data_IF_083132750711
#
_entry.id   IF_083132750711
#
_cell.length_a   1.000
_cell.length_b   1.000
_cell.length_c   1.000
_cell.angle_alpha   90.00
_cell.angle_beta   90.00
_cell.angle_gamma   90.00
#
_symmetry.space_group_name_H-M   'P 1'
#
loop_
_entity.id
_entity.type
_entity.pdbx_description
1 polymer ?
#
# COMPACT_ATOMS: atom_id res chain seq x y z
N UNK A 1 41.97 12.23 23.97
CA UNK A 1 40.89 11.64 23.53
C UNK A 1 39.57 11.68 24.63
N UNK A 2 39.46 13.07 24.10
CA UNK A 2 38.20 13.82 24.68
C UNK A 2 37.50 14.88 23.82
N UNK A 3 37.06 14.71 22.51
CA UNK A 3 36.24 15.70 21.87
C UNK A 3 35.51 14.53 20.42
N UNK A 4 34.39 14.63 20.76
CA UNK A 4 33.39 14.05 20.35
C UNK A 4 32.45 12.92 20.70
N UNK A 5 32.35 13.57 22.04
CA UNK A 5 30.84 12.99 22.52
C UNK A 5 29.52 13.98 22.50
N UNK A 6 29.83 15.54 21.92
CA UNK A 6 29.02 16.84 22.18
C UNK A 6 28.18 17.02 21.13
N UNK A 7 27.50 16.45 20.25
CA UNK A 7 27.25 16.27 18.89
C UNK A 7 26.24 15.17 18.53
N UNK A 8 26.29 14.05 19.52
CA UNK A 8 25.10 13.36 19.40
C UNK A 8 23.79 13.15 19.61
N UNK A 9 23.43 14.53 20.23
CA UNK A 9 21.88 15.02 21.52
C UNK A 9 21.32 15.90 20.71
N UNK A 10 21.51 16.45 19.52
CA UNK A 10 20.45 17.55 18.88
C UNK A 10 19.58 16.43 18.08
N UNK A 11 18.35 16.28 18.91
CA UNK A 11 17.43 15.90 18.36
C UNK A 11 17.46 15.58 16.74
N UNK A 12 16.92 14.70 16.18
CA UNK A 12 16.54 14.43 14.59
C UNK A 12 15.79 15.52 14.44
N UNK A 13 14.54 15.52 15.16
CA UNK A 13 13.94 16.42 14.93
C UNK A 13 14.23 17.98 14.52
N UNK A 14 14.97 18.20 15.46
CA UNK A 14 15.53 19.80 15.36
C UNK A 14 16.58 19.92 14.24
N UNK A 15 17.41 19.29 13.93
CA UNK A 15 17.94 18.56 12.68
C UNK A 15 16.81 19.14 11.19
N UNK A 16 15.95 18.00 11.32
CA UNK A 16 14.98 18.42 10.53
C UNK A 16 14.26 19.31 10.27
N UNK A 17 13.60 20.28 10.89
CA UNK A 17 12.95 21.33 11.38
C UNK A 17 14.17 22.48 10.61
N UNK A 18 15.18 22.88 11.04
CA UNK A 18 16.40 23.72 10.70
C UNK A 18 16.21 23.28 8.97
N UNK A 19 16.66 21.89 8.72
CA UNK A 19 16.44 21.54 7.27
C UNK A 19 15.41 22.21 6.10
N UNK A 20 14.20 21.87 6.64
CA UNK A 20 13.08 22.30 5.87
C UNK A 20 12.74 23.74 6.13
N UNK A 21 13.65 24.58 7.07
CA UNK A 21 13.55 26.16 7.07
C UNK A 21 14.44 26.67 5.56
N UNK A 22 15.00 26.29 5.54
CA UNK A 22 16.15 26.33 4.42
C UNK A 22 15.44 25.84 2.90
N UNK A 23 14.25 25.15 3.00
CA UNK A 23 13.63 24.98 1.83
C UNK A 23 13.20 26.00 0.84
N UNK A 24 13.67 25.47 -0.03
CA UNK A 24 13.38 26.37 -1.50
C UNK A 24 12.47 25.36 -2.39
N UNK A 25 10.77 26.15 -3.00
CA UNK A 25 10.12 25.38 -3.85
C UNK A 25 10.61 24.80 -5.40
N UNK A 26 11.00 24.11 -5.84
CA UNK A 26 11.42 23.36 -7.40
C UNK A 26 11.13 24.52 -8.49
N UNK A 27 11.75 25.05 -9.23
CA UNK A 27 11.26 25.45 -10.33
C UNK A 27 10.12 24.69 -11.23
N UNK A 28 8.97 25.66 -11.91
CA UNK A 28 8.10 24.70 -12.10
C UNK A 28 8.31 24.45 -13.58
N UNK A 29 7.42 22.88 -13.72
CA UNK A 29 7.57 21.84 -14.60
C UNK A 29 7.17 22.57 -16.28
N UNK A 30 7.60 22.06 -17.13
CA UNK A 30 7.01 22.36 -18.26
C UNK A 30 5.79 21.88 -18.53
N UNK A 31 4.81 20.65 -17.56
CA UNK A 31 3.73 20.67 -17.48
C UNK A 31 2.95 21.82 -16.72
N UNK A 32 3.08 22.35 -15.68
CA UNK A 32 3.02 23.61 -14.37
C UNK A 32 2.81 24.81 -16.10
N UNK A 33 4.28 25.25 -16.75
CA UNK A 33 4.27 26.30 -17.67
C UNK A 33 2.90 26.14 -18.15
N UNK A 34 2.53 24.85 -19.15
CA UNK A 34 1.34 24.77 -19.91
C UNK A 34 0.32 25.49 -19.16
N UNK A 35 0.03 24.59 -17.78
CA UNK A 35 -1.65 24.96 -17.25
C UNK A 35 -1.82 26.40 -16.79
N UNK A 36 -0.12 27.34 -16.79
CA UNK A 36 -0.56 28.55 -16.89
C UNK A 36 -0.92 29.47 -17.90
N UNK A 37 -0.37 28.88 -19.48
CA UNK A 37 -1.15 29.49 -20.58
C UNK A 37 -2.52 28.87 -20.36
N UNK A 38 -2.87 27.83 -19.81
CA UNK A 38 -4.50 27.64 -20.15
C UNK A 38 -5.60 28.25 -19.77
N UNK A 39 -4.89 29.18 -18.02
CA UNK A 39 -5.14 29.59 -17.15
C UNK A 39 -5.04 31.40 -17.57
N UNK A 40 -4.44 31.50 -18.07
CA UNK A 40 -4.06 33.10 -19.17
C UNK A 40 -5.42 32.85 -20.41
N UNK A 41 -5.42 32.07 -20.96
CA UNK A 41 -6.49 31.91 -21.84
C UNK A 41 -7.93 31.56 -21.19
N UNK A 42 -8.11 30.98 -20.56
CA UNK A 42 -9.41 30.78 -19.48
C UNK A 42 -10.00 32.37 -19.06
N UNK A 43 -9.05 33.01 -18.29
CA UNK A 43 -9.27 34.48 -17.96
C UNK A 43 -9.08 34.96 -19.08
N UNK A 44 -8.89 35.24 -20.27
CA UNK A 44 -8.66 36.31 -21.15
C UNK A 44 -10.40 35.43 -21.94
N UNK A 45 -10.68 34.46 -21.89
CA UNK A 45 -11.90 34.28 -22.74
C UNK A 45 -13.24 35.02 -21.43
N UNK A 46 -13.20 34.10 -20.14
CA UNK A 46 -13.61 35.39 -19.49
C UNK A 46 -13.74 36.78 -18.89
N UNK A 47 -12.66 37.24 -19.28
CA UNK A 47 -12.62 38.96 -19.52
C UNK A 47 -13.53 39.35 -21.04
N UNK A 48 -13.61 38.76 -22.12
CA UNK A 48 -14.07 38.98 -23.05
C UNK A 48 -15.33 38.93 -22.77
N UNK A 49 -16.07 37.77 -22.43
CA UNK A 49 -17.14 37.62 -22.43
C UNK A 49 -17.73 38.37 -21.04
N UNK A 50 -17.00 38.50 -20.09
CA UNK A 50 -17.69 39.74 -19.03
C UNK A 50 -17.80 41.08 -19.79
N UNK A 51 -16.62 41.57 -20.68
CA UNK A 51 -16.38 42.86 -21.10
C UNK A 51 -17.88 42.80 -22.30
N UNK A 52 -18.41 41.61 -22.97
CA UNK A 52 -19.18 41.31 -23.72
C UNK A 52 -20.89 41.99 -23.04
N UNK A 53 -21.21 40.91 -21.75
CA UNK A 53 -22.19 41.70 -20.76
C UNK A 53 -22.65 42.76 -20.13
N UNK A 54 -21.22 43.21 -19.55
CA UNK A 54 -20.92 45.08 -19.55
C UNK A 54 -21.48 45.54 -20.76
N UNK A 55 -21.01 45.89 -21.71
CA UNK A 55 -21.74 46.71 -22.67
C UNK A 55 -22.96 46.41 -22.94
N UNK A 56 -23.76 45.04 -22.95
CA UNK A 56 -25.28 44.99 -23.07
C UNK A 56 -25.86 44.87 -22.22
N UNK A 57 -25.46 45.27 -21.12
CA UNK A 57 -26.10 46.29 -19.68
C UNK A 57 -26.20 47.36 -20.08
N UNK A 58 -25.01 47.91 -20.32
CA UNK A 58 -24.96 49.56 -20.59
C UNK A 58 -24.42 50.29 -19.05
N UNK A 59 -24.03 48.71 -18.30
CA UNK A 59 -23.67 49.08 -17.04
C UNK A 59 -22.12 49.73 -17.19
N UNK A 60 -22.08 51.12 -17.14
CA UNK A 60 -20.13 51.65 -17.13
C UNK A 60 -20.71 52.28 -16.05
N UNK A 61 -19.53 51.53 -15.46
CA UNK A 61 -19.23 52.44 -13.91
C UNK A 61 -18.41 52.95 -13.32
N UNK A 62 -17.81 53.78 -14.42
CA UNK A 62 -16.84 54.38 -14.78
C UNK A 62 -17.34 55.64 -16.20
N UNK A 63 -17.78 55.20 -17.20
CA UNK A 63 -18.60 56.86 -17.86
C UNK A 63 -18.72 56.08 -19.21
N UNK A 64 -18.62 56.56 -20.00
CA UNK A 64 -18.50 56.06 -21.76
C UNK A 64 -18.15 54.87 -22.01
N UNK A 65 -18.45 53.91 -22.61
CA UNK A 65 -17.55 52.84 -23.20
C UNK A 65 -16.38 53.14 -23.88
N UNK A 66 -15.01 52.80 -24.22
CA UNK A 66 -14.12 52.59 -24.78
C UNK A 66 -14.42 52.02 -25.99
N UNK A 67 -13.53 52.22 -27.12
CA UNK A 67 -13.51 51.65 -28.45
C UNK A 67 -13.48 49.89 -27.98
N UNK A 68 -14.21 48.95 -28.26
CA UNK A 68 -14.47 47.84 -28.44
C UNK A 68 -13.00 47.29 -28.68
N UNK A 69 -11.72 47.43 -29.49
CA UNK A 69 -10.55 47.21 -29.63
C UNK A 69 -9.87 47.71 -28.46
N UNK A 70 -10.27 48.70 -27.63
CA UNK A 70 -10.02 49.23 -26.40
C UNK A 70 -9.28 48.32 -25.88
N UNK A 71 -10.88 47.68 -25.42
CA UNK A 71 -11.12 46.67 -24.21
C UNK A 71 -10.74 45.48 -24.66
N UNK A 72 -10.56 44.73 -25.77
CA UNK A 72 -9.63 43.66 -26.17
C UNK A 72 -8.37 44.20 -25.75
N UNK A 73 -7.59 44.85 -25.95
CA UNK A 73 -6.11 44.95 -25.99
C UNK A 73 -5.81 45.22 -24.67
N UNK A 74 -7.01 45.66 -23.12
CA UNK A 74 -6.57 45.68 -22.27
C UNK A 74 -6.90 44.41 -21.41
N UNK A 75 -7.45 43.43 -21.89
CA UNK A 75 -8.02 42.17 -21.72
C UNK A 75 -6.68 41.58 -21.49
N UNK A 76 -5.92 41.38 -23.42
CA UNK A 76 -4.85 40.88 -23.46
C UNK A 76 -3.79 41.12 -22.93
N UNK A 77 -3.29 42.42 -22.37
CA UNK A 77 -2.42 43.19 -21.59
C UNK A 77 -2.21 42.82 -20.23
N UNK A 78 -3.54 42.06 -19.74
CA UNK A 78 -3.46 42.40 -17.89
C UNK A 78 -3.55 40.37 -17.77
N UNK A 79 -3.70 39.59 -19.26
CA UNK A 79 -3.81 38.44 -18.79
C UNK A 79 -2.84 37.58 -19.47
N UNK A 80 -2.12 38.16 -20.66
CA UNK A 80 -0.95 37.81 -21.40
C UNK A 80 0.12 37.19 -19.94
N UNK A 81 0.71 38.79 -19.22
CA UNK A 81 1.66 38.11 -18.33
C UNK A 81 1.46 37.05 -17.02
N UNK A 82 0.12 36.55 -16.89
CA UNK A 82 -0.32 35.25 -16.32
C UNK A 82 0.46 34.27 -16.99
N UNK A 83 0.73 33.80 -18.04
CA UNK A 83 1.35 32.74 -18.67
C UNK A 83 3.08 32.61 -17.97
N UNK A 84 3.18 33.43 -17.30
CA UNK A 84 4.78 33.16 -17.02
C UNK A 84 5.06 33.71 -15.43
N UNK A 85 3.76 33.53 -14.39
CA UNK A 85 3.46 34.10 -13.59
C UNK A 85 4.07 33.49 -12.75
N UNK A 86 4.43 31.86 -12.78
CA UNK A 86 5.47 30.86 -12.14
C UNK A 86 6.79 30.84 -12.09
N UNK A 87 7.32 31.65 -13.19
CA UNK A 87 8.86 31.56 -13.86
C UNK A 87 8.71 33.19 -12.69
N UNK A 88 7.97 34.11 -13.50
CA UNK A 88 9.01 35.67 -12.94
C UNK A 88 7.57 36.14 -11.82
N UNK A 89 7.51 35.58 -10.75
CA UNK A 89 6.14 36.00 -9.96
C UNK A 89 6.08 37.47 -9.66
N UNK A 90 7.28 38.35 -9.40
CA UNK A 90 7.62 39.24 -8.96
C UNK A 90 7.34 40.08 -10.07
N UNK A 91 7.98 40.15 -11.07
CA UNK A 91 7.42 40.82 -12.28
C UNK A 91 6.49 40.69 -12.97
N UNK A 92 5.48 39.40 -12.86
CA UNK A 92 3.99 39.74 -13.48
C UNK A 92 3.54 40.36 -12.22
N UNK A 93 3.28 40.76 -11.05
CA UNK A 93 2.98 41.03 -9.83
C UNK A 93 3.25 42.66 -10.30
N UNK A 94 4.13 42.89 -10.46
CA UNK A 94 4.11 44.43 -10.53
C UNK A 94 3.51 45.16 -11.56
N UNK A 95 4.06 44.40 -12.62
CA UNK A 95 2.98 44.96 -14.09
C UNK A 95 1.52 44.64 -13.89
N UNK A 96 1.25 43.58 -13.19
CA UNK A 96 -0.39 43.51 -13.31
C UNK A 96 -0.51 44.73 -12.38
N UNK A 97 0.06 45.05 -11.13
CA UNK A 97 0.01 46.48 -10.69
C UNK A 97 -0.31 47.83 -11.52
N UNK A 98 0.36 47.61 -11.83
CA UNK A 98 1.14 49.05 -12.80
C UNK A 98 -0.60 48.82 -13.96
N UNK A 99 -0.22 47.78 -14.35
CA UNK A 99 -1.90 48.04 -15.41
C UNK A 99 -3.38 48.13 -14.82
N UNK A 100 -3.49 47.46 -13.59
CA UNK A 100 -4.64 47.69 -12.63
C UNK A 100 -4.34 49.07 -12.75
N UNK A 101 -3.43 50.13 -11.91
CA UNK A 101 -4.28 51.35 -11.79
C UNK A 101 -3.94 51.81 -13.39
N UNK A 102 -3.60 51.69 -14.36
CA UNK A 102 -3.43 52.06 -15.38
C UNK A 102 -4.79 52.24 -16.11
N UNK A 103 -5.39 50.77 -15.95
CA UNK A 103 -6.70 50.81 -16.87
C UNK A 103 -7.92 51.41 -15.71
N UNK A 104 -7.62 51.40 -14.65
CA UNK A 104 -8.83 52.27 -13.43
C UNK A 104 -8.53 53.69 -13.76
N UNK A 105 -7.01 54.17 -13.88
CA UNK A 105 -7.26 55.84 -14.98
C UNK A 105 -7.78 56.10 -15.83
N UNK A 106 -8.02 55.03 -16.91
CA UNK A 106 -8.18 55.25 -17.97
C UNK A 106 -10.15 54.80 -17.89
N UNK A 107 -10.65 54.80 -16.78
CA UNK A 107 -11.79 54.42 -16.78
C UNK A 107 -12.18 53.57 -17.71
N UNK A 108 -11.92 52.18 -17.58
CA UNK A 108 -12.12 51.22 -18.46
C UNK A 108 -13.27 50.53 -17.58
N UNK A 109 -14.66 50.22 -18.52
CA UNK A 109 -15.91 49.88 -17.40
C UNK A 109 -15.72 48.83 -16.81
N UNK A 110 -14.94 47.97 -16.60
CA UNK A 110 -14.43 46.86 -15.64
C UNK A 110 -13.72 46.26 -15.33
N UNK A 111 -14.25 46.40 -13.88
CA UNK A 111 -13.60 45.96 -12.66
C UNK A 111 -13.50 44.74 -12.43
N UNK A 112 -13.80 43.86 -12.72
CA UNK A 112 -13.87 42.59 -12.31
C UNK A 112 -12.76 41.96 -12.98
N UNK A 113 -12.17 41.86 -14.09
CA UNK A 113 -11.46 41.62 -14.75
C UNK A 113 -10.06 41.74 -14.48
N UNK A 114 -9.47 42.92 -14.21
CA UNK A 114 -8.27 43.48 -13.87
C UNK A 114 -8.20 42.45 -12.13
N UNK A 115 -9.65 42.63 -11.39
CA UNK A 115 -9.22 42.36 -10.18
C UNK A 115 -8.65 40.44 -10.18
N UNK A 116 -9.61 39.90 -10.95
CA UNK A 116 -8.96 38.84 -10.85
C UNK A 116 -7.54 38.39 -11.52
N UNK A 117 -7.10 38.89 -12.30
CA UNK A 117 -5.87 38.95 -12.58
C UNK A 117 -4.59 39.26 -11.71
N UNK A 118 -5.09 40.52 -10.77
CA UNK A 118 -4.05 40.97 -10.01
C UNK A 118 -4.30 39.68 -8.58
N UNK A 119 -5.67 39.20 -8.22
CA UNK A 119 -5.81 38.09 -7.39
C UNK A 119 -4.54 37.33 -7.88
N UNK A 120 -4.82 36.62 -8.81
CA UNK A 120 -3.75 35.53 -9.39
C UNK A 120 -2.46 35.76 -9.04
N UNK A 121 -2.38 37.26 -9.64
CA UNK A 121 -0.80 37.73 -9.16
C UNK A 121 -0.45 37.72 -7.97
N UNK A 122 -0.77 38.28 -6.82
CA UNK A 122 -0.74 38.12 -5.29
C UNK A 122 -0.36 36.73 -4.58
N UNK A 123 -1.83 36.23 -5.14
CA UNK A 123 -1.96 34.55 -4.88
C UNK A 123 -0.25 33.93 -5.37
N UNK A 124 0.46 33.86 -6.21
CA UNK A 124 1.29 33.46 -7.25
C UNK A 124 2.71 34.09 -6.29
N UNK A 125 2.92 35.14 -6.41
CA UNK A 125 4.16 35.37 -5.71
C UNK A 125 3.79 34.93 -4.45
N UNK A 126 2.88 34.69 -3.24
CA UNK A 126 2.84 33.97 -2.20
C UNK A 126 3.09 32.57 -1.74
N UNK A 127 2.53 31.86 -3.36
CA UNK A 127 3.04 30.28 -3.64
C UNK A 127 3.89 29.88 -3.98
N UNK A 128 4.69 30.73 -5.11
CA UNK A 128 5.61 30.59 -5.87
C UNK A 128 7.28 31.29 -5.27
N UNK A 129 7.34 32.32 -5.00
CA UNK A 129 8.58 33.43 -4.93
C UNK A 129 9.10 32.78 -3.47
N UNK A 130 10.51 32.34 -4.20
CA UNK A 130 11.49 31.58 -3.16
C UNK A 130 12.19 32.15 -1.80
N UNK A 131 12.33 33.32 -2.21
CA UNK A 131 12.76 34.48 -0.89
C UNK A 131 11.48 35.13 -0.26
N UNK A 132 10.98 34.32 0.78
CA UNK A 132 9.95 34.41 1.58
C UNK A 132 10.41 36.21 2.21
N UNK A 133 11.19 37.33 2.32
CA UNK A 133 11.42 38.20 2.45
C UNK A 133 10.87 38.76 1.74
N UNK A 134 11.10 38.74 0.01
CA UNK A 134 10.79 39.24 -1.09
C UNK A 134 9.27 39.03 -0.92
N UNK A 135 8.99 37.75 -1.03
CA UNK A 135 7.47 37.80 -1.02
C UNK A 135 5.98 38.31 -0.02
N UNK A 136 6.72 38.54 0.93
CA UNK A 136 6.01 39.09 1.93
C UNK A 136 5.90 40.70 1.61
N UNK A 137 6.98 41.53 1.45
CA UNK A 137 7.36 42.90 1.32
C UNK A 137 6.81 43.14 -0.37
N UNK A 138 6.88 42.48 -0.82
CA UNK A 138 6.41 42.69 -2.50
C UNK A 138 4.69 42.80 -2.01
N UNK A 139 4.42 41.64 -1.72
CA UNK A 139 2.71 41.76 -1.66
C UNK A 139 2.31 42.81 -0.83
N UNK A 140 2.90 43.33 0.19
CA UNK A 140 2.67 44.09 1.38
C UNK A 140 2.79 45.59 0.86
N UNK A 141 3.83 45.70 -0.08
CA UNK A 141 3.76 46.86 -0.72
C UNK A 141 2.92 46.80 -1.86
N UNK A 142 2.36 46.48 -2.71
CA UNK A 142 1.70 46.17 -3.17
C UNK A 142 -0.11 46.53 -2.86
N UNK A 143 -0.70 45.99 -1.65
CA UNK A 143 -1.80 46.21 -1.57
C UNK A 143 -1.49 47.22 -0.70
N UNK A 144 -0.45 47.77 -0.18
CA UNK A 144 -0.82 49.21 0.67
C UNK A 144 -0.73 50.51 -0.84
N UNK A 145 0.11 50.30 -2.06
CA UNK A 145 -0.19 50.84 -3.01
C UNK A 145 -1.88 51.07 -3.55
N UNK A 146 -2.34 49.72 -3.49
CA UNK A 146 -3.92 49.27 -3.72
C UNK A 146 -5.04 50.26 -2.51
N UNK A 147 -4.38 50.33 -1.45
CA UNK A 147 -5.21 51.13 -0.35
C UNK A 147 -5.19 52.35 -0.80
N UNK A 148 -3.66 53.19 -0.81
CA UNK A 148 -3.67 54.48 -1.18
C UNK A 148 -4.46 54.98 -2.30
N UNK A 149 -3.89 54.02 -3.32
CA UNK A 149 -4.88 53.99 -4.85
C UNK A 149 -6.68 54.17 -4.80
N UNK A 150 -7.32 53.25 -3.69
CA UNK A 150 -8.39 53.40 -3.17
C UNK A 150 -8.91 54.44 -2.70
N UNK A 151 -8.19 55.09 -1.37
CA UNK A 151 -8.08 56.35 -0.35
C UNK A 151 -8.74 57.44 -1.61
N UNK A 152 -7.55 57.75 -2.55
CA UNK A 152 -8.21 58.47 -3.69
C UNK A 152 -9.12 58.68 -4.26
N UNK A 153 -9.11 57.49 -5.02
CA UNK A 153 -10.70 57.54 -5.61
C UNK A 153 -11.68 57.50 -4.83
N UNK A 154 -11.44 57.18 -3.44
CA UNK A 154 -12.44 57.67 -2.33
C UNK A 154 -13.15 59.22 -2.11
N UNK A 155 -11.68 59.58 -2.09
CA UNK A 155 -11.91 61.78 -1.75
C UNK A 155 -12.58 61.86 -2.95
N UNK A 156 -12.34 61.70 -3.89
CA UNK A 156 -12.68 61.85 -5.35
C UNK A 156 -14.13 61.56 -5.82
N UNK A 157 -14.70 60.61 -5.14
CA UNK A 157 -16.13 60.12 -5.22
C UNK A 157 -16.74 60.92 -4.45
N UNK A 158 -16.49 62.07 -3.54
CA UNK A 158 -17.18 62.62 -2.31
C UNK A 158 -17.55 63.55 -2.53
N UNK A 159 -16.74 64.04 -3.75
CA UNK A 159 -17.42 65.59 -4.49
C UNK A 159 -18.15 65.11 -5.61
N UNK A 160 -18.88 63.65 -5.91
CA UNK A 160 -19.55 63.74 -6.53
C UNK A 160 -21.34 63.70 -6.12
N UNK A 161 -22.23 64.59 -6.69
CA UNK A 161 -23.49 64.95 -6.79
C UNK A 161 -24.38 63.45 -6.64
N UNK A 162 -25.23 63.87 -5.47
CA UNK A 162 -25.72 62.56 -4.68
C UNK A 162 -27.08 61.52 -5.14
N UNK A 163 -26.95 61.78 -6.36
CA UNK A 163 -27.69 61.40 -7.37
C UNK A 163 -28.15 59.30 -7.45
N UNK A 164 -26.69 59.25 -6.91
CA UNK A 164 -26.94 57.46 -7.31
C UNK A 164 -26.92 56.64 -6.23
N UNK A 165 -27.83 57.37 -4.92
CA UNK A 165 -28.04 56.95 -3.84
C UNK A 165 -29.44 56.74 -3.60
N UNK A 166 -30.44 57.97 -4.55
CA UNK A 166 -31.87 57.81 -4.62
C UNK A 166 -32.74 56.74 -3.64
N UNK A 167 -32.67 55.65 -3.95
CA UNK A 167 -33.11 54.40 -3.48
C UNK A 167 -32.45 53.65 -2.30
N UNK A 168 -31.60 54.01 -1.55
CA UNK A 168 -30.85 53.88 -0.30
C UNK A 168 -31.69 53.72 0.89
N UNK A 169 -32.35 52.86 2.02
CA UNK A 169 -33.08 52.42 2.71
C UNK A 169 -32.47 51.53 4.14
N UNK A 170 -31.23 51.78 3.88
CA UNK A 170 -30.01 51.38 5.16
C UNK A 170 -30.25 52.24 6.19
N UNK A 171 -29.65 51.83 7.71
CA UNK A 171 -29.61 52.46 8.60
C UNK A 171 -28.53 52.95 8.61
N UNK A 172 -27.27 53.53 7.75
CA UNK A 172 -26.13 53.80 7.64
C UNK A 172 -25.99 55.31 6.01
N UNK A 173 -25.76 56.38 6.75
CA UNK A 173 -25.24 56.89 5.43
C UNK A 173 -24.75 56.38 4.23
N UNK A 174 -25.74 57.03 3.06
CA UNK A 174 -25.16 55.68 2.07
C UNK A 174 -23.87 56.26 1.34
N UNK A 175 -22.88 57.07 1.68
CA UNK A 175 -21.97 57.38 1.20
C UNK A 175 -20.75 56.47 2.44
N UNK A 176 -20.94 56.49 3.74
CA UNK A 176 -20.71 55.82 4.80
C UNK A 176 -20.38 54.21 4.54
N UNK A 177 -21.09 54.06 3.98
CA UNK A 177 -22.07 52.30 3.51
C UNK A 177 -21.13 52.11 2.46
N UNK A 178 -21.17 52.71 1.01
CA UNK A 178 -20.64 52.64 0.47
C UNK A 178 -18.45 51.98 0.40
N UNK A 179 -18.13 53.30 1.40
CA UNK A 179 -16.99 53.00 2.33
C UNK A 179 -16.81 51.64 2.87
N UNK A 180 -17.63 51.79 4.15
CA UNK A 180 -17.43 50.34 4.45
C UNK A 180 -17.03 48.75 3.54
N UNK A 181 -18.26 49.22 2.40
CA UNK A 181 -18.67 48.04 1.61
C UNK A 181 -17.55 47.97 1.01
N UNK A 182 -16.72 49.09 0.11
CA UNK A 182 -15.58 48.98 -0.35
C UNK A 182 -14.34 48.41 0.43
N UNK A 183 -13.66 48.72 1.86
CA UNK A 183 -13.34 48.76 2.59
C UNK A 183 -13.01 46.99 2.99
N UNK A 184 -14.47 46.21 3.23
CA UNK A 184 -14.40 45.12 3.30
C UNK A 184 -14.10 44.06 2.65
N UNK A 185 -14.98 44.91 0.95
CA UNK A 185 -14.95 43.52 -0.47
C UNK A 185 -12.60 43.58 -0.22
N UNK A 186 -12.09 44.80 -0.45
CA UNK A 186 -10.51 44.79 0.08
C UNK A 186 -10.06 44.01 0.55
N UNK A 187 -10.60 44.21 1.74
CA UNK A 187 -9.48 43.53 2.86
C UNK A 187 -10.13 42.50 2.67
N UNK A 188 -11.30 41.62 2.51
CA UNK A 188 -11.38 39.75 2.32
C UNK A 188 -10.55 39.43 0.95
N UNK A 189 -10.90 40.32 -0.44
CA UNK A 189 -10.04 40.02 -1.13
C UNK A 189 -8.74 40.00 -0.99
N UNK A 190 -7.76 40.88 -0.25
CA UNK A 190 -6.37 41.06 -0.46
C UNK A 190 -5.62 40.29 0.88
N UNK A 191 -6.39 40.12 2.24
CA UNK A 191 -6.45 38.54 3.06
C UNK A 191 -6.62 37.41 2.24
N UNK A 192 -7.79 36.78 1.36
CA UNK A 192 -7.75 36.11 0.90
C UNK A 192 -6.82 35.97 -0.03
N UNK A 193 -6.17 36.67 -1.16
CA UNK A 193 -5.04 36.15 -2.08
C UNK A 193 -3.72 36.00 -0.93
N UNK A 194 -3.29 36.76 -0.06
CA UNK A 194 -2.69 36.37 1.35
C UNK A 194 -2.27 35.23 1.41
N UNK A 195 -3.30 35.09 1.68
CA UNK A 195 -3.72 33.63 3.14
C UNK A 195 -3.70 32.30 2.16
N UNK A 196 -4.28 32.13 1.14
CA UNK A 196 -4.06 31.20 0.18
C UNK A 196 -3.01 30.84 -0.73
N UNK A 197 -1.97 32.18 -1.29
CA UNK A 197 -0.92 32.01 -1.41
C UNK A 197 0.03 31.75 0.03
N UNK A 198 -0.01 31.79 1.19
CA UNK A 198 1.35 31.13 2.29
C UNK A 198 0.48 29.96 1.90
N UNK A 199 -0.98 29.49 2.06
CA UNK A 199 -1.29 27.78 1.97
C UNK A 199 -0.77 27.38 1.55
N UNK A 200 -0.83 27.45 0.12
CA UNK A 200 -0.35 26.56 -1.30
C UNK A 200 1.15 26.56 -1.34
N UNK A 201 1.91 27.47 -0.44
CA UNK A 201 3.44 27.47 -0.15
C UNK A 201 3.67 26.58 1.04
N UNK A 202 2.88 26.44 2.10
CA UNK A 202 3.01 25.36 3.16
C UNK A 202 2.50 24.08 2.35
N UNK A 203 1.68 24.05 1.80
CA UNK A 203 0.85 22.38 1.28
C UNK A 203 2.51 22.08 -0.17
N UNK A 204 3.14 23.22 -0.34
CA UNK A 204 3.86 22.19 -1.71
C UNK A 204 5.18 22.20 -0.66
N UNK A 205 5.60 22.47 0.44
CA UNK A 205 6.35 22.31 1.71
C UNK A 205 6.13 20.86 1.96
N UNK A 206 4.86 20.64 2.63
CA UNK A 206 4.31 19.54 3.51
C UNK A 206 4.73 18.24 2.50
N UNK A 207 4.25 18.34 1.41
CA UNK A 207 4.15 17.51 0.33
C UNK A 207 5.73 16.98 0.16
N UNK A 208 6.60 17.95 0.13
CA UNK A 208 7.72 17.56 -0.04
C UNK A 208 8.32 16.94 0.49
N UNK A 209 8.27 17.22 2.62
CA UNK A 209 8.33 16.21 3.45
C UNK A 209 7.96 15.30 3.39
N UNK A 210 6.67 15.10 2.82
CA UNK A 210 6.27 13.76 2.97
C UNK A 210 6.75 12.82 2.17
N UNK A 211 7.21 13.36 0.73
CA UNK A 211 7.82 12.09 -0.15
C UNK A 211 9.52 11.85 0.53
N UNK A 212 9.97 12.88 0.63
CA UNK A 212 10.88 12.34 1.25
C UNK A 212 11.67 11.09 2.91
N UNK A 213 10.41 11.38 3.64
CA UNK A 213 10.03 10.74 4.72
C UNK A 213 9.27 9.18 4.07
N UNK A 214 8.76 9.26 3.11
CA UNK A 214 7.86 7.97 2.17
C UNK A 214 8.98 7.30 2.04
N UNK A 215 10.14 7.99 1.28
CA UNK A 215 11.39 7.34 0.63
C UNK A 215 12.50 6.77 1.67
N UNK A 216 12.31 7.71 2.95
CA UNK A 216 13.47 7.08 4.05
C UNK A 216 12.67 5.93 4.26
N UNK A 217 11.57 5.80 4.87
CA UNK A 217 10.93 4.55 5.32
C UNK A 217 10.80 3.60 4.43
N UNK A 218 10.74 4.12 3.14
CA UNK A 218 10.71 2.62 2.18
C UNK A 218 12.76 1.50 1.89
N UNK A 219 13.30 3.14 2.33
CA UNK A 219 14.93 2.64 2.76
C UNK A 219 15.09 1.82 3.71
N UNK A 220 14.43 1.94 5.00
CA UNK A 220 14.44 1.62 5.83
C UNK A 220 13.52 0.10 6.07
N UNK A 221 12.57 0.09 5.51
CA UNK A 221 11.81 -1.45 5.41
C UNK A 221 12.39 -2.22 4.67
N UNK A 222 13.06 -1.92 3.39
CA UNK A 222 14.17 -2.75 2.71
C UNK A 222 15.68 -3.06 3.84
N UNK A 223 16.06 -2.60 4.50
CA UNK A 223 16.87 -3.01 5.30
C UNK A 223 16.70 -3.53 6.20
N UNK A 224 15.56 -3.52 6.85
CA UNK A 224 15.12 -4.33 8.05
C UNK A 224 14.53 -5.80 7.57
N UNK A 225 13.74 -5.78 6.16
CA UNK A 225 13.40 -7.05 5.63
C UNK A 225 14.92 -7.39 5.39
N UNK A 226 16.13 -7.63 4.94
CA UNK A 226 16.89 -8.01 4.27
C UNK A 226 17.51 -8.42 5.88
N UNK A 227 17.93 -7.50 6.56
CA UNK A 227 18.61 -7.76 8.17
C UNK A 227 17.45 -9.03 8.84
N UNK A 228 16.45 -8.98 8.64
CA UNK A 228 15.49 -10.00 9.32
C UNK A 228 15.64 -11.45 8.51
N UNK A 229 15.99 -11.41 7.00
CA UNK A 229 16.14 -12.45 6.73
C UNK A 229 18.09 -13.05 6.77
N UNK A 230 18.56 -12.18 6.91
CA UNK A 230 20.03 -12.67 7.46
C UNK A 230 19.98 -13.15 9.41
N UNK A 231 19.26 -12.42 9.35
CA UNK A 231 18.74 -13.68 10.84
C UNK A 231 18.14 -14.82 10.93
N UNK A 232 17.38 -14.61 10.27
CA UNK A 232 17.00 -16.02 9.80
C UNK A 232 17.83 -17.31 9.31
N UNK A 233 18.29 -17.34 8.31
CA UNK A 233 19.37 -17.48 7.90
C UNK A 233 20.27 -18.52 8.86
N UNK A 234 20.86 -17.06 9.94
CA UNK A 234 21.91 -17.93 10.86
C UNK A 234 20.78 -18.56 11.79
N UNK A 235 19.77 -18.14 12.02
CA UNK A 235 19.09 -19.14 12.99
C UNK A 235 19.00 -20.64 12.63
N UNK A 236 18.63 -20.95 11.14
CA UNK A 236 18.32 -22.14 10.99
C UNK A 236 19.51 -22.46 10.41
N UNK A 237 20.79 -22.04 10.14
CA UNK A 237 21.95 -22.68 10.40
C UNK A 237 22.61 -23.07 11.35
N UNK A 238 22.06 -22.53 12.44
CA UNK A 238 22.69 -23.01 13.85
C UNK A 238 21.83 -23.91 14.43
N UNK A 239 20.63 -24.30 14.14
CA UNK A 239 18.94 -25.89 14.50
C UNK A 239 19.75 -26.68 13.43
N UNK A 240 19.99 -26.27 12.44
CA UNK A 240 21.02 -27.36 11.75
C UNK A 240 22.11 -27.90 11.96
N UNK A 241 22.85 -27.09 12.28
CA UNK A 241 24.22 -28.07 13.40
C UNK A 241 24.06 -28.06 14.16
N UNK A 242 22.89 -27.79 15.59
CA UNK A 242 22.99 -28.54 16.48
C UNK A 242 22.13 -30.05 16.62
N UNK A 243 21.21 -30.21 15.65
CA UNK A 243 20.75 -31.31 15.23
C UNK A 243 22.04 -32.60 14.59
N UNK A 244 22.73 -32.16 13.41
CA UNK A 244 23.47 -32.48 12.83
C UNK A 244 24.71 -33.21 13.95
N UNK A 245 25.25 -32.53 15.06
CA UNK A 245 26.45 -32.59 16.47
C UNK A 245 26.04 -33.55 17.24
N UNK A 246 24.63 -32.86 17.56
CA UNK A 246 23.87 -34.05 18.19
C UNK A 246 23.93 -35.91 17.70
N UNK A 247 23.31 -36.02 16.34
CA UNK A 247 23.19 -37.34 15.98
C UNK A 247 25.07 -37.95 15.82
N UNK A 248 25.54 -36.63 15.27
CA UNK A 248 26.94 -37.34 15.18
C UNK A 248 27.75 -37.85 16.26
N UNK A 249 27.65 -37.19 17.42
CA UNK A 249 28.49 -37.42 18.98
C UNK A 249 27.72 -38.64 19.38
N UNK A 250 26.35 -39.16 19.32
CA UNK A 250 25.74 -40.48 19.79
C UNK A 250 25.99 -41.70 18.69
N UNK A 251 26.47 -41.37 17.41
CA UNK A 251 26.84 -42.21 16.70
C UNK A 251 28.44 -42.62 16.79
N UNK A 252 29.33 -41.88 17.15
CA UNK A 252 30.90 -42.10 17.13
C UNK A 252 31.27 -42.33 18.92
N UNK A 253 30.00 -42.20 19.57
CA UNK A 253 29.89 -43.06 20.78
C UNK A 253 29.75 -44.24 20.95
N UNK A 254 28.38 -44.34 20.20
CA UNK A 254 28.13 -46.28 19.80
C UNK A 254 28.81 -47.00 18.90
N UNK A 255 29.62 -46.34 18.79
CA UNK A 255 30.86 -47.01 17.11
C UNK A 255 31.96 -47.25 18.02
N UNK A 256 32.35 -46.04 18.96
CA UNK A 256 33.26 -46.80 19.79
C UNK A 256 33.03 -47.66 21.01
N UNK A 257 32.15 -47.74 21.54
CA UNK A 257 31.79 -48.70 22.35
C UNK A 257 31.79 -50.22 21.30
N UNK A 258 31.09 -50.65 20.21
CA UNK A 258 31.19 -51.41 19.23
C UNK A 258 32.47 -52.18 19.64
N UNK A 259 33.37 -50.85 18.70
CA UNK A 259 34.79 -51.39 18.31
C UNK A 259 35.47 -51.81 19.61
N UNK A 260 35.08 -51.73 21.02
CA UNK A 260 35.29 -52.40 22.17
C UNK A 260 35.28 -53.52 22.42
N UNK A 261 33.89 -53.97 22.24
CA UNK A 261 33.19 -54.86 22.39
C UNK A 261 33.62 -56.21 21.24
N UNK A 262 33.59 -55.91 20.19
CA UNK A 262 33.67 -56.66 18.39
C UNK A 262 34.23 -58.41 18.83
N UNK A 263 35.28 -57.97 19.82
CA UNK A 263 36.13 -59.53 20.12
C UNK A 263 35.76 -59.80 21.36
N UNK A 264 34.78 -59.66 22.49
CA UNK A 264 34.53 -59.87 23.65
C UNK A 264 33.25 -60.84 23.28
N UNK A 265 32.20 -59.61 22.71
CA UNK A 265 30.29 -59.90 22.91
C UNK A 265 30.58 -59.22 21.26
N UNK A 266 29.79 -60.30 20.16
CA UNK A 266 29.80 -59.77 19.19
C UNK A 266 27.95 -59.19 19.08
N UNK A 267 27.40 -60.27 19.68
CA UNK A 267 26.13 -59.45 20.05
C UNK A 267 25.59 -57.88 20.26
N UNK A 268 26.13 -57.81 21.42
CA UNK A 268 26.74 -56.41 22.30
C UNK A 268 27.23 -55.15 20.82
N UNK A 269 28.43 -55.82 20.19
CA UNK A 269 28.80 -54.99 19.28
C UNK A 269 27.80 -55.10 18.23
N UNK A 270 26.77 -56.06 17.95
CA UNK A 270 25.62 -55.49 16.59
C UNK A 270 24.71 -54.92 17.11
N UNK A 271 24.19 -55.08 18.06
CA UNK A 271 23.30 -53.89 18.79
C UNK A 271 23.51 -52.69 19.09
N UNK A 272 25.10 -52.18 19.13
CA UNK A 272 25.54 -50.64 18.98
C UNK A 272 25.28 -50.25 17.63
N UNK A 273 26.29 -50.97 16.82
CA UNK A 273 25.84 -50.57 15.69
C UNK A 273 24.57 -50.71 14.49
N UNK A 274 23.44 -51.05 15.15
CA UNK A 274 21.71 -51.25 14.78
C UNK A 274 21.44 -50.35 15.06
N UNK A 275 21.79 -49.37 16.35
CA UNK A 275 21.79 -47.97 16.85
C UNK A 275 22.20 -46.80 16.44
N UNK A 276 23.82 -46.94 15.60
CA UNK A 276 24.31 -46.35 14.62
C UNK A 276 23.57 -46.32 13.43
N UNK A 277 22.69 -47.12 12.63
CA UNK A 277 22.17 -47.22 11.90
C UNK A 277 20.83 -46.31 12.15
N UNK A 278 20.07 -46.76 13.12
CA UNK A 278 19.13 -46.11 13.01
C UNK A 278 19.20 -44.49 13.53
N UNK A 279 19.92 -43.82 13.74
CA UNK A 279 20.53 -42.39 14.42
C UNK A 279 21.18 -42.17 13.25
N UNK A 280 21.65 -42.87 12.08
CA UNK A 280 22.26 -42.01 10.54
C UNK A 280 20.58 -41.44 10.14
N UNK A 281 19.39 -43.02 9.99
CA UNK A 281 18.22 -42.45 9.31
C UNK A 281 17.41 -41.81 9.97
N UNK A 282 17.32 -41.42 11.49
CA UNK A 282 16.27 -40.21 11.98
C UNK A 282 17.53 -39.33 11.68
N UNK A 283 18.45 -39.14 11.86
CA UNK A 283 19.08 -37.24 11.56
C UNK A 283 18.92 -37.06 9.75
N UNK A 284 18.60 -38.05 9.07
CA UNK A 284 18.54 -37.73 7.42
C UNK A 284 17.52 -37.18 7.32
N UNK A 285 16.08 -37.74 8.54
CA UNK A 285 15.07 -37.77 7.89
C UNK A 285 14.39 -36.24 8.49
N UNK A 286 15.08 -35.80 9.78
CA UNK A 286 14.99 -34.60 10.71
C UNK A 286 15.29 -33.24 9.75
N UNK A 287 17.08 -33.44 9.34
CA UNK A 287 17.45 -32.94 8.30
C UNK A 287 16.97 -32.53 6.93
N UNK A 288 15.87 -33.46 5.85
CA UNK A 288 15.01 -33.60 4.81
C UNK A 288 13.99 -32.93 5.65
N UNK A 289 13.31 -33.01 6.63
CA UNK A 289 12.18 -32.63 7.53
C UNK A 289 12.55 -30.69 7.43
N UNK A 290 13.37 -30.16 7.69
CA UNK A 290 13.89 -29.06 7.99
C UNK A 290 14.29 -28.69 6.85
N UNK A 291 14.88 -28.96 5.52
CA UNK A 291 15.03 -28.40 4.36
C UNK A 291 13.69 -28.21 4.00
N UNK A 292 13.04 -29.38 3.85
CA UNK A 292 11.26 -29.65 3.32
C UNK A 292 10.61 -28.17 3.24
N UNK A 293 10.67 -27.86 4.61
CA UNK A 293 9.80 -26.69 4.70
C UNK A 293 10.43 -25.40 4.14
N UNK A 294 11.95 -25.22 4.59
CA UNK A 294 12.62 -23.92 3.50
C UNK A 294 12.26 -23.86 2.04
N UNK A 295 12.32 -25.41 1.53
CA UNK A 295 11.91 -25.29 -0.13
C UNK A 295 10.48 -25.53 -0.15
N UNK A 296 9.19 -25.48 0.38
CA UNK A 296 8.19 -24.92 0.30
C UNK A 296 8.11 -23.20 0.23
N UNK A 297 8.89 -22.52 0.96
CA UNK A 297 8.53 -21.67 1.12
C UNK A 297 9.94 -20.31 -0.22
N UNK A 298 10.49 -20.91 -0.94
CA UNK A 298 11.44 -20.05 -1.68
C UNK A 298 11.10 -20.68 -3.39
N UNK A 299 10.17 -21.47 -3.68
CA UNK A 299 9.88 -22.05 -5.13
C UNK A 299 8.30 -21.12 -5.82
N UNK A 300 8.29 -19.96 -6.27
CA UNK A 300 7.71 -19.62 -6.99
C UNK A 300 8.31 -19.56 -8.44
N UNK A 301 9.06 -21.42 -8.33
CA UNK A 301 9.61 -21.52 -9.93
C UNK A 301 9.12 -22.44 -10.31
N UNK A 302 8.28 -22.16 -12.01
CA UNK A 302 7.52 -22.94 -12.31
C UNK A 302 7.62 -24.37 -11.93
N UNK A 303 6.73 -25.48 -11.88
CA UNK A 303 7.38 -26.87 -11.92
C UNK A 303 7.10 -27.25 -13.35
N UNK A 304 8.21 -27.65 -13.94
CA UNK A 304 7.95 -28.79 -15.15
C UNK A 304 7.04 -29.79 -15.26
N UNK A 305 6.19 -29.65 -16.06
CA UNK A 305 5.12 -30.20 -15.74
C UNK A 305 5.43 -31.56 -15.58
N UNK A 306 4.89 -32.29 -14.51
CA UNK A 306 4.56 -34.08 -13.92
C UNK A 306 3.01 -33.68 -13.79
N UNK A 307 2.35 -34.10 -14.19
CA UNK A 307 1.16 -34.28 -13.66
C UNK A 307 0.67 -34.13 -12.46
N UNK A 308 0.42 -33.44 -11.51
CA UNK A 308 0.18 -33.54 -10.02
C UNK A 308 -0.59 -34.84 -9.74
N UNK A 309 -0.78 -35.79 -8.74
CA UNK A 309 -1.44 -36.64 -8.85
C UNK A 309 -3.10 -36.24 -9.00
N UNK A 310 -3.48 -37.25 -9.62
CA UNK A 310 -5.08 -37.26 -9.17
C UNK A 310 -5.74 -37.93 -8.83
N UNK A 311 -6.67 -38.41 -8.74
CA UNK A 311 -7.98 -39.16 -8.19
C UNK A 311 -7.62 -40.45 -9.44
N UNK A 312 -7.53 -40.48 -10.49
CA UNK A 312 -6.82 -41.05 -11.16
C UNK A 312 -6.01 -42.38 -11.21
N UNK A 313 -5.02 -41.90 -10.15
CA UNK A 313 -3.55 -42.82 -9.55
C UNK A 313 -4.28 -43.34 -8.48
N UNK A 314 -5.71 -43.30 -7.73
CA UNK A 314 -6.23 -44.01 -6.35
C UNK A 314 -5.87 -45.65 -6.45
N UNK A 315 -5.97 -46.01 -8.07
CA UNK A 315 -5.87 -47.90 -8.57
C UNK A 315 -4.62 -48.21 -7.89
N UNK A 316 -3.74 -46.82 -7.83
CA UNK A 316 -2.21 -47.15 -7.79
C UNK A 316 -1.80 -47.74 -6.37
N UNK A 317 -2.66 -46.59 -5.27
CA UNK A 317 -2.26 -46.74 -3.86
C UNK A 317 -3.10 -47.35 -3.42
N UNK A 318 -3.95 -48.36 -3.87
CA UNK A 318 -4.73 -49.15 -3.47
C UNK A 318 -3.94 -50.83 -3.91
N UNK A 319 -3.31 -50.67 -5.03
CA UNK A 319 -2.39 -52.06 -5.11
C UNK A 319 -1.47 -51.64 -4.46
N UNK A 320 -0.69 -50.56 -4.31
CA UNK A 320 0.57 -50.88 -3.53
C UNK A 320 0.21 -51.35 -1.98
N UNK A 321 -1.02 -50.84 -1.48
CA UNK A 321 -1.48 -51.40 0.00
C UNK A 321 -1.86 -52.79 -0.29
N UNK A 322 -2.22 -53.54 -1.52
CA UNK A 322 -2.65 -54.69 -1.85
C UNK A 322 -1.41 -55.59 -1.63
N UNK A 323 -0.27 -55.42 -2.27
CA UNK A 323 1.56 -55.50 -2.22
C UNK A 323 1.72 -55.47 -0.94
N UNK A 324 1.15 -55.13 0.02
CA UNK A 324 2.15 -54.65 1.38
C UNK A 324 1.15 -55.81 2.15
N UNK A 325 0.33 -56.61 1.57
CA UNK A 325 -0.19 -57.79 2.67
C UNK A 325 -1.98 -57.55 2.90
N UNK A 326 -2.71 -55.96 2.26
CA UNK A 326 -4.08 -55.40 2.78
C UNK A 326 -5.29 -56.17 1.87
N UNK A 327 -6.53 -56.80 2.10
CA UNK A 327 -7.34 -56.89 1.15
C UNK A 327 -7.71 -55.01 1.04
N UNK A 328 -7.76 -54.50 0.08
CA UNK A 328 -8.16 -53.32 -0.24
C UNK A 328 -9.60 -53.35 -1.12
N UNK A 329 -10.56 -53.03 -0.89
CA UNK A 329 -11.97 -53.26 -1.98
C UNK A 329 -11.16 -50.99 -2.24
N UNK A 330 -11.98 -50.87 -3.42
CA UNK A 330 -12.18 -49.48 -4.16
C UNK A 330 -13.56 -49.23 -4.94
N UNK A 331 -13.96 -48.10 -4.40
CA UNK A 331 -15.04 -47.81 -5.14
C UNK A 331 -15.52 -46.65 -5.53
N UNK A 332 -16.13 -45.73 -6.35
CA UNK A 332 -16.23 -45.14 -7.40
C UNK A 332 -17.50 -44.90 -7.37
N UNK A 333 -18.11 -43.74 -6.58
CA UNK A 333 -19.93 -43.55 -6.70
C UNK A 333 -20.40 -42.07 -7.12
N UNK A 334 -21.44 -41.93 -7.75
CA UNK A 334 -21.40 -41.31 -8.02
C UNK A 334 -21.23 -40.84 -9.77
N UNK A 335 -21.49 -39.79 -10.66
CA UNK A 335 -21.28 -39.62 -11.79
C UNK A 335 -19.50 -38.80 -11.76
N UNK A 336 -18.40 -39.03 -11.95
CA UNK A 336 -17.40 -38.13 -12.08
C UNK A 336 -17.88 -36.66 -12.78
N UNK A 337 -17.31 -35.76 -11.87
CA UNK A 337 -17.45 -34.31 -12.29
C UNK A 337 -16.16 -33.82 -12.61
N UNK A 338 -15.82 -32.86 -13.29
CA UNK A 338 -14.57 -32.13 -13.09
C UNK A 338 -14.44 -31.51 -11.78
N UNK A 339 -13.51 -31.20 -10.98
CA UNK A 339 -13.04 -30.96 -9.51
C UNK A 339 -12.16 -30.21 -9.80
N UNK A 340 -11.80 -29.32 -8.71
CA UNK A 340 -10.71 -28.53 -8.84
C UNK A 340 -9.28 -28.98 -8.56
N UNK A 341 -8.24 -29.34 -9.51
CA UNK A 341 -6.71 -29.86 -9.83
C UNK A 341 -6.22 -29.76 -8.02
N UNK A 342 -6.48 -28.70 -6.84
CA UNK A 342 -6.27 -28.68 -5.65
C UNK A 342 -6.97 -29.75 -4.59
N UNK A 343 -8.24 -29.54 -4.99
CA UNK A 343 -9.03 -30.94 -4.32
C UNK A 343 -8.77 -32.37 -4.61
N UNK A 344 -8.53 -32.43 -6.14
CA UNK A 344 -8.21 -33.68 -6.17
C UNK A 344 -6.57 -34.43 -5.42
N UNK A 345 -5.50 -33.36 -5.66
CA UNK A 345 -4.58 -33.77 -4.88
C UNK A 345 -4.63 -34.03 -3.39
N UNK A 346 -5.79 -32.79 -2.73
CA UNK A 346 -5.69 -32.97 -1.42
C UNK A 346 -6.38 -34.43 -0.89
N UNK A 347 -7.48 -34.54 -1.97
CA UNK A 347 -8.09 -36.15 -1.70
C UNK A 347 -7.03 -36.90 -1.71
N UNK A 348 -6.05 -37.07 -2.81
CA UNK A 348 -5.20 -38.50 -3.28
C UNK A 348 -3.98 -38.44 -1.88
N UNK A 349 -4.04 -37.49 -1.50
CA UNK A 349 -2.83 -37.50 -0.06
C UNK A 349 -3.43 -37.96 1.05
N UNK A 350 -4.91 -37.54 1.02
CA UNK A 350 -5.49 -37.81 2.15
C UNK A 350 -5.37 -38.99 2.13
N UNK A 351 -5.64 -40.16 1.59
CA UNK A 351 -5.94 -41.63 0.38
C UNK A 351 -4.32 -42.66 1.09
N UNK A 352 -3.19 -41.61 0.35
CA UNK A 352 -2.14 -42.35 0.44
C UNK A 352 -1.80 -42.06 1.70
N UNK A 353 -1.74 -41.02 3.10
CA UNK A 353 -1.85 -41.17 4.06
C UNK A 353 -2.60 -42.04 5.16
N UNK A 354 -3.47 -42.17 4.92
CA UNK A 354 -4.82 -42.91 5.66
C UNK A 354 -3.88 -44.52 5.14
N UNK A 355 -4.20 -44.82 3.65
CA UNK A 355 -3.65 -46.50 3.59
C UNK A 355 -2.49 -46.53 3.89
N UNK A 356 -1.05 -45.97 4.22
CA UNK A 356 0.11 -45.93 4.92
C UNK A 356 -0.28 -45.95 6.45
N UNK A 357 -0.91 -45.49 7.08
CA UNK A 357 -1.68 -45.34 8.32
C UNK A 357 -2.36 -46.92 8.48
N UNK A 358 -2.72 -47.84 7.58
CA UNK A 358 -3.44 -48.70 7.50
C UNK A 358 -1.89 -49.94 8.01
N UNK A 359 -1.45 -50.22 6.68
CA UNK A 359 -0.37 -50.71 6.28
C UNK A 359 0.60 -50.77 7.67
N UNK A 360 1.10 -49.40 8.25
CA UNK A 360 1.99 -49.52 9.21
C UNK A 360 1.57 -49.09 10.64
N UNK A 361 0.17 -49.42 10.99
CA UNK A 361 -0.24 -49.06 12.32
C UNK A 361 -1.54 -49.53 12.81
N UNK A 362 -2.60 -50.48 11.23
CA UNK A 362 -3.55 -50.86 12.24
C UNK A 362 -3.69 -51.99 12.46
N UNK A 363 -2.56 -52.94 11.78
CA UNK A 363 -3.04 -54.62 12.44
C UNK A 363 -3.92 -54.56 11.47
N UNK A 364 -4.86 -54.38 10.33
CA UNK A 364 -5.97 -54.35 9.82
C UNK A 364 -5.69 -55.90 8.73
N UNK A 365 -6.84 -56.36 8.26
CA UNK A 365 -6.57 -57.41 7.26
C UNK A 365 -7.16 -57.15 6.08
N UNK A 366 -8.30 -56.36 6.24
CA UNK A 366 -9.25 -55.35 4.77
C UNK A 366 -8.95 -53.89 4.92
N UNK A 367 -9.29 -53.23 3.64
CA UNK A 367 -9.69 -52.25 4.11
C UNK A 367 -10.50 -51.31 2.63
N UNK A 368 -11.32 -50.39 3.02
CA UNK A 368 -12.33 -49.65 1.83
C UNK A 368 -12.02 -48.69 1.16
N UNK A 369 -11.72 -48.08 0.50
CA UNK A 369 -11.34 -47.43 -0.09
C UNK A 369 -12.98 -46.26 -0.81
N UNK A 370 -13.57 -45.50 -0.21
CA UNK A 370 -14.82 -44.79 -1.13
C UNK A 370 -14.56 -43.94 -1.94
N UNK A 371 -14.74 -43.66 -2.91
CA UNK A 371 -14.75 -41.62 -3.41
C UNK A 371 -16.01 -41.58 -3.77
N UNK A 372 -16.84 -40.69 -3.55
CA UNK A 372 -18.07 -40.41 -3.66
C UNK A 372 -18.52 -38.66 -4.32
N UNK A 373 -19.13 -38.47 -5.24
CA UNK A 373 -18.98 -37.47 -6.11
C UNK A 373 -20.50 -37.18 -5.42
N UNK A 374 -20.58 -35.59 -5.02
CA UNK A 374 -21.71 -35.36 -4.27
C UNK A 374 -22.38 -34.21 -5.36
N UNK A 375 -23.64 -33.46 -4.60
CA UNK A 375 -24.09 -32.34 -5.91
C UNK A 375 -22.91 -31.05 -5.29
N UNK A 376 -22.21 -30.52 -4.22
CA UNK A 376 -21.55 -30.17 -3.83
C UNK A 376 -19.89 -29.90 -3.41
N UNK A 377 -19.50 -31.69 -3.54
CA UNK A 377 -18.68 -31.77 -2.69
C UNK A 377 -17.89 -32.83 -3.40
N UNK A 378 -16.53 -33.42 -2.88
CA UNK A 378 -15.95 -34.57 -2.98
C UNK A 378 -15.81 -35.18 -1.58
N UNK A 379 -16.78 -36.29 -1.51
CA UNK A 379 -16.45 -37.15 -0.33
C UNK A 379 -15.24 -38.13 -0.14
N UNK A 380 -14.21 -38.42 0.53
CA UNK A 380 -13.28 -39.50 0.90
C UNK A 380 -13.42 -40.10 1.75
N UNK A 381 -13.58 -41.67 1.60
CA UNK A 381 -13.44 -42.33 3.61
C UNK A 381 -12.65 -43.36 2.61
N UNK A 382 -11.97 -43.36 3.69
CA UNK A 382 -10.65 -44.58 4.04
C UNK A 382 -11.43 -45.67 5.45
N UNK A 383 -11.75 -46.82 5.37
CA UNK A 383 -11.99 -47.91 6.18
C UNK A 383 -10.85 -48.83 6.68
N UNK A 384 -10.78 -49.15 7.76
CA UNK A 384 -9.94 -50.55 8.02
C UNK A 384 -10.97 -51.83 9.16
N UNK A 385 -10.78 -52.51 9.47
CA UNK A 385 -11.03 -53.24 10.02
C UNK A 385 -9.71 -53.50 11.45
N UNK A 386 -9.15 -52.90 11.31
CA UNK A 386 -7.73 -52.97 12.34
C UNK A 386 -8.43 -52.79 13.60
N UNK A 387 -7.58 -53.18 14.94
CA UNK A 387 -8.01 -52.64 16.36
C UNK A 387 -6.14 -51.48 16.13
N UNK A 388 -7.26 -50.56 15.67
CA UNK A 388 -6.74 -49.08 15.65
C UNK A 388 -6.64 -48.61 17.26
N UNK A 389 -5.68 -47.52 17.62
CA UNK A 389 -4.55 -47.61 18.60
C UNK A 389 -5.65 -47.55 19.37
N UNK A 390 -5.41 -48.89 20.67
CA UNK A 390 -6.24 -49.19 21.69
C UNK A 390 -6.27 -47.76 22.35
N UNK A 391 -7.61 -47.66 23.12
CA UNK A 391 -7.46 -46.25 24.30
C UNK A 391 -6.82 -46.96 25.82
N UNK A 392 -6.21 -47.99 25.57
CA UNK A 392 -5.10 -47.74 26.78
C UNK A 392 -4.11 -47.56 27.11
N UNK A 393 -4.26 -46.66 27.87
CA UNK A 393 -2.87 -46.05 28.51
C UNK A 393 -1.47 -46.23 28.07
N UNK A 394 -0.50 -44.92 27.83
CA UNK A 394 0.78 -45.02 28.08
C UNK A 394 1.91 -44.86 26.75
N UNK A 395 1.24 -45.46 24.91
CA UNK A 395 1.94 -44.73 24.29
C UNK A 395 1.88 -43.56 23.77
N UNK A 396 2.88 -42.55 24.37
CA UNK A 396 2.94 -41.58 24.01
C UNK A 396 2.89 -41.41 22.17
N UNK A 397 2.23 -40.26 22.08
CA UNK A 397 2.92 -39.32 20.78
C UNK A 397 3.85 -39.41 19.69
N UNK A 398 3.37 -40.76 18.48
CA UNK A 398 4.32 -40.95 18.16
C UNK A 398 3.69 -41.28 16.21
N UNK A 399 2.43 -40.34 16.26
CA UNK A 399 2.00 -40.09 14.97
C UNK A 399 1.10 -39.02 14.91
N UNK A 400 1.14 -38.19 15.59
CA UNK A 400 -0.27 -36.94 15.58
C UNK A 400 0.29 -35.91 14.56
N UNK A 401 0.89 -35.92 13.62
CA UNK A 401 1.77 -35.24 12.72
C UNK A 401 0.65 -35.55 11.35
N UNK A 402 0.51 -36.99 11.23
CA UNK A 402 -0.32 -37.09 9.76
C UNK A 402 -1.62 -36.98 9.74
N UNK A 403 -2.31 -36.89 10.89
CA UNK A 403 -3.85 -36.66 11.16
C UNK A 403 -3.28 -34.74 10.96
N UNK A 404 -2.95 -34.06 12.01
CA UNK A 404 -2.98 -33.01 11.83
C UNK A 404 -2.41 -32.36 10.62
N UNK A 405 -1.52 -32.60 9.88
CA UNK A 405 -1.23 -32.50 8.48
C UNK A 405 -2.51 -32.15 7.04
N UNK A 406 -3.43 -33.89 7.46
CA UNK A 406 -4.53 -34.25 6.78
C UNK A 406 -5.14 -32.88 7.16
N UNK A 407 -5.56 -32.71 8.18
CA UNK A 407 -6.56 -31.90 8.91
C UNK A 407 -6.46 -30.12 8.29
N UNK A 408 -5.14 -29.75 8.30
CA UNK A 408 -4.35 -28.46 7.74
C UNK A 408 -4.86 -28.37 6.34
N UNK A 409 -4.63 -29.23 5.45
CA UNK A 409 -4.75 -29.77 4.02
C UNK A 409 -6.33 -29.46 3.63
N UNK A 410 -7.32 -29.88 4.03
CA UNK A 410 -8.07 -29.94 4.03
C UNK A 410 -9.31 -28.81 4.29
N UNK A 411 -8.45 -28.36 5.90
CA UNK A 411 -9.12 -26.95 5.73
C UNK A 411 -9.13 -25.92 4.79
N UNK A 412 -8.08 -25.74 4.34
CA UNK A 412 -7.40 -25.22 3.18
C UNK A 412 -8.39 -24.68 1.98
N UNK A 413 -9.06 -25.79 1.90
CA UNK A 413 -10.35 -26.21 0.77
C UNK A 413 -11.70 -25.96 1.29
N UNK A 414 -11.71 -25.41 2.90
CA UNK A 414 -13.03 -25.04 3.50
C UNK A 414 -13.55 -26.78 3.58
N UNK A 415 -12.81 -27.37 3.45
CA UNK A 415 -13.28 -29.28 4.06
C UNK A 415 -13.26 -29.21 5.01
N UNK A 416 -14.19 -30.56 5.49
CA UNK A 416 -14.35 -31.10 7.15
C UNK A 416 -13.14 -32.37 6.94
N UNK A 417 -12.16 -33.07 7.85
CA UNK A 417 -12.08 -34.18 7.92
C UNK A 417 -12.31 -34.71 9.81
N UNK A 418 -12.71 -36.01 9.52
CA UNK A 418 -13.91 -36.83 10.51
C UNK A 418 -12.58 -38.03 10.57
N UNK A 419 -12.04 -38.60 11.65
CA UNK A 419 -11.08 -39.70 11.94
C UNK A 419 -11.37 -40.36 13.48
N UNK A 420 -11.62 -41.09 13.50
CA UNK A 420 -11.48 -41.94 14.87
C UNK A 420 -12.24 -43.59 14.53
N UNK A 421 -12.08 -43.93 15.51
CA UNK A 421 -12.53 -45.59 16.18
C UNK A 421 -13.84 -45.92 15.41
N UNK A 422 -14.39 -47.08 14.74
CA UNK A 422 -15.93 -47.67 14.40
C UNK A 422 -16.39 -48.38 15.39
N UNK A 423 -17.44 -47.71 15.37
CA UNK A 423 -18.53 -48.67 16.66
C UNK A 423 -18.93 -50.56 16.52
N UNK A 424 -18.06 -50.67 15.29
CA UNK A 424 -18.10 -51.92 14.86
C UNK A 424 -16.66 -52.96 14.91
N UNK A 425 -15.80 -51.84 15.39
CA UNK A 425 -14.29 -52.47 14.91
C UNK A 425 -13.70 -51.34 13.92
N UNK A 426 -12.33 -51.15 13.95
CA UNK A 426 -11.76 -50.41 12.96
C UNK A 426 -11.48 -49.52 13.29
N UNK A 427 -11.04 -48.57 12.29
CA UNK A 427 -10.80 -46.91 11.88
C UNK A 427 -11.35 -46.15 10.89
N UNK A 428 -11.75 -45.32 10.95
CA UNK A 428 -12.55 -44.59 9.58
C UNK A 428 -11.73 -43.01 9.28
N UNK A 429 -11.38 -42.93 8.22
CA UNK A 429 -11.05 -41.48 8.43
C UNK A 429 -11.83 -41.21 6.47
N UNK A 430 -12.33 -40.05 6.82
CA UNK A 430 -13.60 -39.12 6.17
C UNK A 430 -13.28 -38.14 6.17
N UNK A 431 -13.09 -37.40 4.66
CA UNK A 431 -13.29 -35.99 4.27
C UNK A 431 -14.33 -35.98 3.66
N UNK A 432 -14.70 -34.73 3.27
CA UNK A 432 -15.60 -33.61 2.75
C UNK A 432 -15.04 -32.49 2.23
N UNK A 433 -15.11 -32.40 0.90
CA UNK A 433 -14.63 -31.09 0.48
C UNK A 433 -15.49 -30.28 -1.02
N UNK A 434 -16.07 -28.83 -0.12
CA UNK A 434 -16.66 -28.62 -1.61
C UNK A 434 -15.82 -28.40 -3.00
N UNK A 435 -16.29 -29.09 -3.82
CA UNK A 435 -15.76 -28.97 -5.28
C UNK A 435 -15.99 -27.65 -5.74
N UNK A 436 -16.42 -26.40 -5.29
CA UNK A 436 -17.00 -25.03 -6.00
C UNK A 436 -18.10 -25.26 -7.36
N UNK A 437 -18.68 -24.02 -7.27
CA UNK A 437 -19.52 -23.79 -8.65
C UNK A 437 -18.43 -22.54 -9.04
#
# INVERSE_FOLDING_TARGET
MASSATLSGMTEAGIDERTWAMWRRPSPTRVEQRHDVWIAVAVMAGAVAAMVLINSMGAFVLGKAPALWEQLVWAAVLTLPLSVRRRFPLVVLVVIGVLFIAAQARRIGDNVMPSVALFIAIYTVGAWEQNRVWARWSRVGVIVAMFIWLAYNMVTAMGQPPTLFENASGPFDPHVANVLYGIAYNLMYFLGAYFFGNVAWMSARRRAELVQRAEELRLSQEQNTRGAIVAERVRIARDLHDVVAHHVSVMGVQAGAARRVLGKDPDVASEALRTVEQTARTAINELRGLLGVLRAEDTEVPQTHVASPGLDQLPELVAAARNAGIEVAHGVYGEPRPIPQAVALSAYRVVQEALTNVVKHAGARTADVRVRFLDTALEVEVTDDGRGPAKNGTQRAASGFGLLGMRERVAVHGGELEAGPRRDGGYRVRVSMPTGQ
#
